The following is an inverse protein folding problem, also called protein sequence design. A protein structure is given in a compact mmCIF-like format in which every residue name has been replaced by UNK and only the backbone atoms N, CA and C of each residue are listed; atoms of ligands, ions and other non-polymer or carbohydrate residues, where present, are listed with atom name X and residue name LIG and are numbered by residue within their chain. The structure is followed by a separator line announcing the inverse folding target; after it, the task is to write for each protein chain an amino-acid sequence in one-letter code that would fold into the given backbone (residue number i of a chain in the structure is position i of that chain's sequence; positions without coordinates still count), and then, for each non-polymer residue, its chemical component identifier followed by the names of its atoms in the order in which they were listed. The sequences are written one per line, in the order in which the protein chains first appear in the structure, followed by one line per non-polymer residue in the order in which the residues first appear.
data_IF_168144085957
#
_entry.id   IF_168144085957
#
_cell.length_a   1.000
_cell.length_b   1.000
_cell.length_c   1.000
_cell.angle_alpha   90.00
_cell.angle_beta   90.00
_cell.angle_gamma   90.00
#
_symmetry.space_group_name_H-M   'P 1'
#
loop_
_entity.id
_entity.type
_entity.pdbx_description
1 polymer ?
#
# COMPACT_ATOMS: atom_id res chain seq x y z
N UNK A 1 -5.86 -20.53 -9.24
CA UNK A 1 -4.67 -20.28 -8.07
C UNK A 1 -5.49 -20.02 -6.58
N UNK A 2 -5.29 -21.00 -5.92
CA UNK A 2 -5.91 -21.03 -4.43
C UNK A 2 -5.81 -19.69 -3.57
N UNK A 3 -6.72 -19.49 -2.77
CA UNK A 3 -6.47 -18.13 -2.03
C UNK A 3 -7.02 -18.54 -1.10
N UNK A 4 -5.34 -18.36 -0.18
CA UNK A 4 -4.95 -19.12 1.07
C UNK A 4 -5.75 -18.73 2.35
N UNK A 5 -6.08 -17.20 1.91
CA UNK A 5 -6.75 -16.30 3.00
C UNK A 5 -7.78 -15.17 2.45
N UNK A 6 -8.69 -14.49 3.39
CA UNK A 6 -9.25 -13.66 3.22
C UNK A 6 -8.88 -12.32 4.26
N UNK A 7 -9.07 -11.58 3.59
CA UNK A 7 -8.38 -10.17 4.52
C UNK A 7 -9.69 -9.04 4.45
N UNK A 8 -10.38 -8.57 5.47
CA UNK A 8 -10.89 -7.41 5.06
C UNK A 8 -10.73 -5.74 5.25
N UNK A 9 -10.60 -5.47 4.31
CA UNK A 9 -10.32 -3.90 3.99
C UNK A 9 -11.90 -3.17 4.08
N UNK A 10 -11.15 -1.71 4.70
CA UNK A 10 -12.45 -1.05 5.35
C UNK A 10 -11.95 0.05 3.98
N UNK A 11 -13.07 0.40 3.62
CA UNK A 11 -13.20 1.97 2.36
C UNK A 11 -13.90 2.60 2.83
N UNK A 12 -13.62 3.57 3.22
CA UNK A 12 -14.50 5.13 3.17
C UNK A 12 -14.20 5.99 1.98
N UNK A 13 -15.51 6.27 1.74
CA UNK A 13 -15.65 6.92 0.81
C UNK A 13 -16.42 8.61 0.95
N UNK A 14 -15.63 9.85 0.73
CA UNK A 14 -16.07 10.78 1.03
C UNK A 14 -17.63 11.29 0.20
N UNK A 15 -18.31 12.15 0.54
CA UNK A 15 -19.66 12.96 0.04
C UNK A 15 -19.12 12.77 -1.29
N UNK A 16 -18.23 12.99 -1.91
CA UNK A 16 -18.06 13.30 -3.46
C UNK A 16 -17.09 12.18 -4.16
N UNK A 17 -17.63 10.59 -3.25
CA UNK A 17 -17.24 9.89 -4.24
C UNK A 17 -15.75 9.61 -3.84
N UNK A 18 -14.71 10.56 -3.20
CA UNK A 18 -13.32 10.09 -3.39
C UNK A 18 -12.69 9.08 -2.08
N UNK A 19 -12.05 8.13 -2.12
CA UNK A 19 -11.44 7.53 -1.31
C UNK A 19 -10.50 8.19 -0.26
N UNK A 20 -10.69 8.28 1.07
CA UNK A 20 -10.49 8.99 2.14
C UNK A 20 -8.60 8.42 2.36
N UNK A 21 -8.43 7.39 1.92
CA UNK A 21 -7.34 6.92 2.44
C UNK A 21 -6.71 5.98 1.27
N UNK A 22 -5.48 6.15 1.37
CA UNK A 22 -5.00 4.90 0.68
C UNK A 22 -4.88 3.67 1.06
N UNK A 23 -4.74 2.46 1.04
CA UNK A 23 -4.64 1.34 1.40
C UNK A 23 -2.90 0.78 1.92
N UNK A 24 -2.80 0.12 3.08
CA UNK A 24 -1.50 0.26 3.76
C UNK A 24 -1.79 -1.55 3.49
N UNK A 25 -0.66 -2.06 3.58
CA UNK A 25 -0.31 -3.49 3.49
C UNK A 25 0.86 -4.03 5.17
N UNK A 26 1.10 -5.12 5.37
CA UNK A 26 1.86 -5.20 6.57
C UNK A 26 3.42 -4.96 6.29
N UNK A 27 3.86 -4.45 7.18
CA UNK A 27 6.25 -3.85 7.09
C UNK A 27 6.84 -4.12 6.84
N UNK A 28 7.69 -4.46 6.12
CA UNK A 28 8.87 -4.94 5.61
C UNK A 28 9.91 -4.47 6.40
N UNK A 29 10.91 -5.33 6.59
CA UNK A 29 12.29 -5.09 7.11
C UNK A 29 13.43 -5.04 6.15
N UNK A 30 13.84 -3.93 5.87
CA UNK A 30 14.91 -3.19 5.06
C UNK A 30 15.78 -4.67 4.71
N UNK A 31 16.80 -5.42 5.42
CA UNK A 31 17.46 -6.12 5.35
C UNK A 31 16.63 -7.49 4.44
N UNK A 32 15.55 -8.02 4.98
CA UNK A 32 14.97 -8.83 4.41
C UNK A 32 14.74 -8.63 2.87
N UNK A 33 14.19 -7.51 2.96
CA UNK A 33 13.13 -7.33 1.29
C UNK A 33 14.75 -7.33 0.42
N UNK A 34 16.17 -6.69 0.94
CA UNK A 34 16.74 -7.21 -0.18
C UNK A 34 17.72 -8.23 -0.80
N UNK A 35 17.05 -9.28 0.53
CA UNK A 35 17.58 -10.62 0.20
C UNK A 35 16.38 -11.41 -0.74
N UNK A 36 15.35 -10.98 -1.08
CA UNK A 36 14.21 -11.78 -1.51
C UNK A 36 14.26 -11.27 -3.05
N UNK A 37 13.43 -12.33 -3.99
CA UNK A 37 13.67 -12.32 -5.26
C UNK A 37 11.75 -11.81 -5.55
N UNK A 38 11.41 -11.41 -6.44
CA UNK A 38 10.22 -10.97 -6.51
C UNK A 38 9.04 -12.19 -6.74
N UNK A 39 9.47 -13.23 -7.35
CA UNK A 39 8.61 -14.46 -7.18
C UNK A 39 7.94 -14.94 -5.89
N UNK A 40 9.25 -14.78 -4.98
CA UNK A 40 9.00 -15.75 -3.92
C UNK A 40 8.93 -14.53 -2.54
N UNK A 41 8.87 -13.18 -3.26
CA UNK A 41 8.74 -12.06 -2.34
C UNK A 41 7.52 -11.82 -0.95
N UNK A 42 7.97 -11.89 0.17
CA UNK A 42 6.96 -11.45 1.23
C UNK A 42 5.33 -10.98 0.44
N UNK A 43 5.56 -9.79 0.21
CA UNK A 43 4.78 -8.67 -0.23
C UNK A 43 3.84 -9.24 -1.72
N UNK A 44 4.57 -9.87 -2.62
CA UNK A 44 4.05 -10.31 -3.90
C UNK A 44 3.30 -11.59 -3.57
N UNK A 45 3.83 -12.92 -2.33
CA UNK A 45 2.92 -13.80 -2.59
C UNK A 45 2.12 -13.19 -1.06
N UNK A 46 1.74 -12.02 -0.37
CA UNK A 46 0.88 -11.92 0.40
C UNK A 46 -0.62 -11.26 -0.67
N UNK A 47 0.17 -10.59 -1.25
CA UNK A 47 -0.94 -10.57 -2.73
C UNK A 47 -1.61 -11.45 -3.73
N UNK A 48 -0.84 -12.36 -3.99
CA UNK A 48 -1.20 -13.31 -4.95
C UNK A 48 -1.98 -14.54 -3.96
N UNK A 49 -1.75 -14.60 -2.63
CA UNK A 49 -2.62 -15.66 -1.83
C UNK A 49 -3.98 -14.65 -1.55
N UNK A 50 -4.13 -13.59 -1.10
CA UNK A 50 -4.83 -12.96 -0.35
C UNK A 50 -6.24 -12.69 -1.38
N UNK A 51 -7.24 -12.83 -1.01
CA UNK A 51 -8.77 -12.35 -1.53
C UNK A 51 -8.95 -11.49 -0.57
N UNK A 52 -8.75 -10.49 -1.23
CA UNK A 52 -10.03 -9.63 -0.57
C UNK A 52 -11.36 -8.86 0.05
N UNK A 53 -11.86 -8.65 0.93
CA UNK A 53 -13.09 -8.17 1.34
C UNK A 53 -12.94 -6.60 1.60
N UNK A 54 -13.70 -6.29 0.65
CA UNK A 54 -13.55 -4.69 0.94
C UNK A 54 -15.04 -4.28 1.38
N UNK A 55 -14.86 -3.61 2.74
CA UNK A 55 -16.01 -3.64 3.17
C UNK A 55 -16.22 -1.42 3.06
N UNK A 56 -17.32 -1.21 2.27
CA UNK A 56 -17.54 -0.24 1.78
C UNK A 56 -17.88 1.19 2.67
N UNK A 57 -18.19 2.38 3.23
CA UNK A 57 -18.65 3.14 3.91
C UNK A 57 -18.60 4.68 3.28
N UNK A 58 -19.58 5.02 3.24
CA UNK A 58 -19.33 6.31 2.47
C UNK A 58 -19.94 7.54 3.72
N UNK A 59 -19.41 8.89 3.88
CA UNK A 59 -19.80 9.93 5.01
C UNK A 59 -21.18 10.08 4.36
N UNK A 60 -22.29 10.39 5.17
CA UNK A 60 -23.36 11.16 4.56
C UNK A 60 -23.35 12.51 4.92
N UNK A 61 -24.13 13.70 4.26
CA UNK A 61 -24.53 15.06 4.89
C UNK A 61 -24.56 15.50 6.43
N UNK A 62 -24.47 14.97 7.23
CA UNK A 62 -24.40 14.90 8.43
C UNK A 62 -22.77 14.30 9.09
N UNK A 63 -22.17 13.70 8.15
CA UNK A 63 -20.64 13.24 8.33
C UNK A 63 -20.99 11.94 9.08
N UNK A 64 -21.87 11.04 9.10
CA UNK A 64 -21.59 9.74 9.77
C UNK A 64 -21.38 8.47 8.60
N UNK A 65 -20.45 7.67 9.20
CA UNK A 65 -20.65 6.96 8.13
C UNK A 65 -21.91 6.00 7.75
N UNK A 66 -22.01 5.43 6.37
CA UNK A 66 -23.04 4.79 6.29
C UNK A 66 -22.59 3.27 5.38
N UNK A 67 -22.83 2.14 5.83
CA UNK A 67 -22.57 0.95 5.19
C UNK A 67 -23.12 1.17 3.63
N UNK A 68 -22.24 0.97 2.60
CA UNK A 68 -22.94 1.33 1.34
C UNK A 68 -22.75 -0.42 0.62
N UNK A 69 -22.08 -1.33 1.40
CA UNK A 69 -22.04 -2.79 0.91
C UNK A 69 -20.20 -3.37 1.28
N UNK A 70 -20.12 -4.50 0.27
CA UNK A 70 -19.10 -5.15 0.68
C UNK A 70 -18.72 -5.47 -0.99
N UNK A 71 -17.30 -6.08 -1.36
CA UNK A 71 -17.07 -6.30 -2.94
C UNK A 71 -15.99 -7.45 -2.56
N UNK A 72 -15.73 -8.37 -3.06
CA UNK A 72 -14.20 -9.32 -2.97
C UNK A 72 -14.02 -8.92 -4.13
N UNK A 73 -12.45 -8.66 -4.21
CA UNK A 73 -11.69 -8.51 -4.83
C UNK A 73 -10.11 -8.98 -4.40
N UNK A 74 -9.20 -9.19 -5.56
CA UNK A 74 -8.16 -9.96 -5.89
C UNK A 74 -7.28 -8.63 -6.85
N UNK A 75 -6.11 -8.50 -6.50
CA UNK A 75 -5.79 -7.41 -7.49
C UNK A 75 -5.32 -8.32 -9.02
N UNK A 76 -5.48 -7.48 -9.89
CA UNK A 76 -5.46 -8.07 -11.41
C UNK A 76 -3.83 -8.35 -11.14
N UNK A 77 -3.66 -9.61 -12.70
CA UNK A 77 -2.43 -9.91 -12.61
C UNK A 77 -1.66 -9.38 -13.25
N UNK A 78 -1.83 -8.39 -14.19
CA UNK A 78 -1.54 -7.17 -14.78
C UNK A 78 -0.50 -6.20 -13.90
N UNK A 79 -1.30 -5.99 -12.92
CA UNK A 79 -1.25 -4.73 -12.39
C UNK A 79 0.12 -5.53 -11.26
N UNK A 80 -0.69 -6.60 -10.59
CA UNK A 80 0.39 -7.27 -9.54
C UNK A 80 1.87 -7.27 -10.27
N UNK A 81 1.84 -8.29 -11.52
CA UNK A 81 3.31 -8.07 -12.60
C UNK A 81 4.02 -7.19 -12.95
N UNK A 82 2.95 -6.43 -13.26
CA UNK A 82 3.59 -4.60 -13.80
C UNK A 82 4.05 -3.66 -13.03
N UNK A 83 3.35 -2.47 -12.39
CA UNK A 83 3.05 -1.61 -11.47
C UNK A 83 3.67 -2.03 -10.12
N UNK A 84 3.01 -3.06 -9.46
CA UNK A 84 3.18 -3.05 -7.96
C UNK A 84 4.56 -3.91 -7.85
N UNK A 85 5.24 -4.77 -9.42
CA UNK A 85 6.32 -5.37 -9.35
C UNK A 85 7.60 -4.35 -9.13
N UNK A 86 7.37 -3.17 -10.49
CA UNK A 86 8.22 -2.61 -10.60
C UNK A 86 8.30 -1.50 -9.23
N UNK A 87 7.15 -0.93 -8.43
CA UNK A 87 7.41 -0.39 -7.21
C UNK A 87 8.68 -1.07 -6.34
N UNK A 88 8.04 -2.64 -6.14
CA UNK A 88 9.15 -3.40 -5.83
C UNK A 88 10.39 -3.91 -5.56
N UNK A 89 10.89 -3.56 -6.81
CA UNK A 89 12.21 -3.51 -7.64
C UNK A 89 12.76 -2.48 -7.49
N UNK A 90 12.16 -1.11 -7.17
CA UNK A 90 12.75 0.19 -7.14
C UNK A 90 12.78 0.21 -6.10
N UNK A 91 11.69 -0.07 -4.77
CA UNK A 91 12.67 -0.38 -3.47
C UNK A 91 13.93 -1.00 -3.15
N UNK A 92 13.48 -2.07 -3.53
CA UNK A 92 15.01 -2.87 -3.42
C UNK A 92 16.39 -2.47 -3.45
N UNK A 93 16.17 -2.04 -5.26
CA UNK A 93 17.35 -0.87 -5.76
C UNK A 93 17.86 -0.39 -4.87
N UNK A 94 16.68 1.02 -4.74
CA UNK A 94 16.80 1.89 -3.49
C UNK A 94 17.86 1.49 -2.24
N UNK A 95 17.03 0.83 -1.80
CA UNK A 95 18.22 0.44 -0.22
C UNK A 95 18.86 -0.60 -0.72
N UNK A 96 19.77 -1.21 -1.78
CA UNK A 96 20.58 -1.73 -1.55
C UNK A 96 21.92 -0.82 -2.12
N UNK A 97 21.67 0.19 -3.00
CA UNK A 97 22.12 1.50 -2.98
C UNK A 97 22.68 2.43 -1.75
N UNK A 98 22.18 2.06 -0.81
CA UNK A 98 21.80 2.92 0.54
C UNK A 98 20.83 4.14 0.13
N UNK A 99 20.25 3.95 1.05
CA UNK A 99 19.16 4.96 1.16
C UNK A 99 19.07 6.52 1.77
N UNK A 100 18.76 7.09 0.80
CA UNK A 100 18.97 8.54 0.75
C UNK A 100 17.69 9.18 1.64
N UNK A 101 18.72 9.63 2.93
CA UNK A 101 17.53 10.13 4.06
C UNK A 101 17.59 11.76 3.71
N UNK A 102 17.03 12.32 3.83
CA UNK A 102 16.62 13.72 4.17
C UNK A 102 16.01 14.39 4.92
N UNK A 103 15.80 15.25 5.34
CA UNK A 103 15.23 16.65 6.36
C UNK A 103 14.63 17.79 5.56
N UNK A 104 13.22 17.62 5.44
CA UNK A 104 12.29 18.32 4.81
C UNK A 104 11.56 19.26 5.60
N UNK A 105 11.15 19.78 6.00
CA UNK A 105 10.32 20.84 6.61
C UNK A 105 10.55 20.06 8.03
N UNK A 106 11.46 19.81 8.75
CA UNK A 106 11.73 18.88 9.97
C UNK A 106 11.14 17.76 9.88
N UNK A 107 10.24 17.55 9.06
CA UNK A 107 10.00 16.01 8.75
C UNK A 107 11.12 14.72 7.73
N UNK A 108 11.49 13.81 8.08
CA UNK A 108 11.76 12.91 7.46
C UNK A 108 11.57 12.14 6.09
N UNK A 109 11.97 12.24 5.21
CA UNK A 109 11.60 12.09 4.00
C UNK A 109 13.44 11.26 3.23
N UNK A 110 13.01 9.80 2.32
CA UNK A 110 13.56 9.43 1.36
C UNK A 110 13.44 8.98 0.50
N UNK A 111 14.20 8.43 -0.55
CA UNK A 111 13.81 8.03 -2.39
C UNK A 111 13.59 6.92 -2.19
N UNK A 112 12.73 6.77 -1.53
CA UNK A 112 11.88 5.10 -1.68
C UNK A 112 10.48 6.09 -2.56
N UNK A 113 10.10 4.68 -3.62
CA UNK A 113 8.78 5.43 -4.48
C UNK A 113 7.68 5.77 -4.15
N UNK A 114 7.81 7.28 -4.15
CA UNK A 114 6.85 8.03 -3.94
C UNK A 114 5.10 8.09 -4.64
N UNK A 115 4.52 7.98 -4.12
CA UNK A 115 2.59 8.07 -4.79
C UNK A 115 2.50 8.84 -6.11
N UNK A 116 3.37 9.71 -6.28
CA UNK A 116 3.30 10.34 -7.85
C UNK A 116 4.20 10.06 -8.79
N UNK A 117 4.94 8.67 -7.97
CA UNK A 117 6.04 7.95 -9.33
C UNK A 117 5.11 6.77 -9.94
N UNK A 118 4.46 6.94 -9.47
CA UNK A 118 3.44 5.37 -9.84
C UNK A 118 2.16 5.04 -10.03
N UNK A 119 1.13 5.14 -10.33
CA UNK A 119 -0.49 5.37 -10.41
C UNK A 119 -0.96 3.98 -9.39
N UNK A 120 -0.38 3.18 -9.23
CA UNK A 120 -0.82 1.85 -8.18
C UNK A 120 -0.14 1.97 -7.09
N UNK A 121 1.01 1.46 -6.88
CA UNK A 121 1.61 1.48 -5.61
C UNK A 121 2.40 2.19 -5.59
N UNK A 122 3.02 2.46 -4.04
CA UNK A 122 3.99 3.44 -3.82
C UNK A 122 4.34 2.94 -2.29
N UNK A 123 5.10 3.82 -1.20
CA UNK A 123 6.03 3.22 -0.27
C UNK A 123 5.63 4.33 0.74
N UNK A 124 5.53 3.82 1.75
CA UNK A 124 5.09 5.14 2.94
C UNK A 124 5.12 4.42 4.58
N UNK A 125 5.56 5.43 5.39
CA UNK A 125 5.74 4.96 6.53
C UNK A 125 4.66 4.46 7.30
N UNK A 126 4.88 3.47 8.06
CA UNK A 126 3.32 2.62 8.86
C UNK A 126 4.37 2.06 10.30
N UNK A 127 4.71 2.54 10.80
CA UNK A 127 5.13 2.42 12.19
C UNK A 127 4.39 3.41 12.86
N UNK A 128 4.34 2.97 14.09
CA UNK A 128 3.75 3.98 15.43
C UNK A 128 3.86 4.98 15.67
N UNK A 129 5.41 5.85 15.44
CA UNK A 129 5.84 6.86 15.62
C UNK A 129 7.00 6.95 14.45
N UNK A 130 7.83 8.12 14.49
CA UNK A 130 9.28 8.23 14.17
C UNK A 130 10.04 7.27 14.65
N UNK A 131 9.86 7.04 15.83
CA UNK A 131 11.21 6.38 16.32
C UNK A 131 10.70 4.52 16.35
N UNK A 132 10.10 4.21 15.66
CA UNK A 132 9.40 2.90 15.52
C UNK A 132 10.25 2.37 14.27
N UNK A 133 11.30 1.86 14.68
CA UNK A 133 12.14 1.87 13.00
C UNK A 133 12.50 0.19 13.07
N UNK A 134 13.42 0.20 11.38
CA UNK A 134 14.04 -0.87 11.16
C UNK A 134 15.54 -0.90 10.57
N UNK A 135 16.82 -1.20 10.85
CA UNK A 135 17.76 -1.08 10.40
C UNK A 135 17.57 -1.70 9.26
N UNK A 136 18.70 -0.66 8.70
CA UNK A 136 19.06 -0.82 7.24
C UNK A 136 20.32 -1.41 6.52
N UNK A 137 20.83 -2.09 5.84
CA UNK A 137 21.93 -3.21 5.09
C UNK A 137 22.96 -2.27 5.50
N UNK A 138 23.34 -0.93 5.52
CA UNK A 138 24.41 -0.32 5.99
C UNK A 138 24.48 0.22 7.67
N UNK A 139 23.60 -0.28 8.18
CA UNK A 139 23.79 -0.19 9.73
C UNK A 139 23.22 0.88 10.19
N UNK A 140 22.49 1.74 9.45
CA UNK A 140 21.68 3.23 9.90
C UNK A 140 20.04 2.86 10.08
N UNK A 141 19.51 3.29 11.26
CA UNK A 141 17.87 2.88 10.94
C UNK A 141 16.94 3.94 10.16
N UNK A 142 15.73 3.63 10.04
CA UNK A 142 14.34 4.00 9.05
C UNK A 142 13.84 3.95 9.32
N UNK A 143 12.26 5.06 9.86
CA UNK A 143 11.03 4.67 10.16
C UNK A 143 10.53 3.48 9.28
N UNK A 144 9.89 2.48 10.33
CA UNK A 144 9.58 1.43 9.38
C UNK A 144 8.10 2.05 7.92
N UNK A 145 8.32 0.67 7.02
CA UNK A 145 7.95 1.65 5.67
C UNK A 145 6.37 -0.18 5.49
N UNK A 146 5.76 0.44 4.88
CA UNK A 146 5.05 -0.42 3.94
C UNK A 146 4.86 -0.22 2.73
N UNK A 147 3.96 -1.22 1.71
CA UNK A 147 3.76 -0.33 0.57
C UNK A 147 2.10 -0.54 0.42
N UNK A 148 1.67 0.54 0.13
CA UNK A 148 0.11 1.13 -0.18
C UNK A 148 -0.22 1.33 -1.54
N UNK A 149 -1.58 0.72 -1.84
CA UNK A 149 -1.95 0.70 -3.23
C UNK A 149 -2.56 2.64 -3.01
N UNK A 150 -2.55 3.02 -4.07
CA UNK A 150 -3.10 4.76 -4.04
C UNK A 150 -4.50 4.93 -3.82
N UNK A 151 -5.30 5.64 -3.22
CA UNK A 151 -6.36 5.32 -3.39
C UNK A 151 -7.38 5.85 -4.82
N UNK A 152 -6.08 6.43 -5.64
CA UNK A 152 -6.97 6.40 -7.33
C UNK A 152 -7.32 5.48 -7.53
N UNK A 153 -5.98 4.19 -7.35
CA UNK A 153 -6.25 3.31 -8.11
C UNK A 153 -7.48 2.03 -7.36
N UNK A 154 -7.56 2.17 -6.29
CA UNK A 154 -8.78 1.07 -5.61
C UNK A 154 -10.03 1.76 -5.40
N UNK A 155 -10.09 3.38 -6.24
CA UNK A 155 -11.44 3.98 -6.85
C UNK A 155 -11.64 3.41 -8.34
N UNK A 156 -10.58 3.25 -9.24
CA UNK A 156 -11.17 2.13 -10.30
C UNK A 156 -11.18 1.00 -10.47
N UNK A 157 -11.07 -0.10 -8.67
CA UNK A 157 -11.63 -1.42 -8.75
C UNK A 157 -12.75 -1.39 -8.05
N UNK A 158 -12.96 -0.29 -7.92
CA UNK A 158 -14.66 -0.82 -7.52
C UNK A 158 -15.63 -0.23 -7.87
N UNK A 159 -17.01 -1.18 -7.90
CA UNK A 159 -17.76 -1.34 -8.49
C UNK A 159 -18.58 -0.01 -8.81
N UNK A 160 -19.38 -0.07 -9.76
CA UNK A 160 -19.72 1.49 -10.57
C UNK A 160 -21.08 2.06 -9.05
N UNK A 161 -21.52 0.97 -8.35
CA UNK A 161 -22.71 0.84 -7.64
C UNK A 161 -22.53 1.64 -6.36
N UNK A 162 -21.01 1.44 -5.81
CA UNK A 162 -20.67 2.71 -4.90
C UNK A 162 -20.84 3.83 -4.97
N UNK A 163 -20.66 4.16 -6.11
CA UNK A 163 -20.91 5.76 -6.36
C UNK A 163 -21.69 6.49 -6.72
N UNK A 164 -23.14 5.53 -6.90
CA UNK A 164 -24.64 6.01 -7.25
C UNK A 164 -25.00 6.51 -5.71
N UNK A 165 -25.70 7.16 -5.83
CA UNK A 165 -27.01 7.67 -4.84
C UNK A 165 -27.81 6.56 -4.29
#
# INVERSE_FOLDING_TARGET
MYKRQIVIKTIRLKQNNKIKENMSFPTFKFKELVEEEWEDSAFGNYLRETRFLFVVYKYDVNEKLRLKGCQFWNIPYADLEGNVKTVWEQTKKVIQNGLKIEVKKGKLSSNLPAKSENPVCHVRPHGKNSEDRYELPDGRTYPKQCFWLNNTYITSQLEKHFFEE
#
